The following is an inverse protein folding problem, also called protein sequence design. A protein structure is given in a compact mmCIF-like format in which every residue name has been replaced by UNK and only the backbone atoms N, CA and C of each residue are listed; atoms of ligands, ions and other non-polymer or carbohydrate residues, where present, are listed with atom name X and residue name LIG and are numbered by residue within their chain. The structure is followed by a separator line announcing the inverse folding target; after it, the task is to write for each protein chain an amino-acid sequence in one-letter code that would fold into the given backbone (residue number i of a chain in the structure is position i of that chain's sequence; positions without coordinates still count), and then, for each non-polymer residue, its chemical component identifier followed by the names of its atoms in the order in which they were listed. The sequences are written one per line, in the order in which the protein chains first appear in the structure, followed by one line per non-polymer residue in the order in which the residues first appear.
data_IF_096147576997
#
_entry.id   IF_096147576997
#
_cell.length_a   1.000
_cell.length_b   1.000
_cell.length_c   1.000
_cell.angle_alpha   90.00
_cell.angle_beta   90.00
_cell.angle_gamma   90.00
#
_symmetry.space_group_name_H-M   'P 1'
#
loop_
_entity.id
_entity.type
_entity.pdbx_description
1 polymer ?
#
# COMPACT_ATOMS: atom_id res chain seq x y z
N UNK A 1 29.43 -2.36 -10.55
CA UNK A 1 28.64 -2.77 -9.39
C UNK A 1 27.36 -3.50 -9.71
N UNK A 2 26.79 -4.41 -9.05
CA UNK A 2 25.51 -4.97 -8.99
C UNK A 2 24.52 -4.58 -8.13
N UNK A 3 23.58 -3.64 -8.83
CA UNK A 3 22.86 -3.24 -8.11
C UNK A 3 21.32 -3.28 -7.76
N UNK A 4 21.27 -4.01 -6.18
CA UNK A 4 20.22 -4.80 -5.88
C UNK A 4 19.04 -4.53 -6.00
N UNK A 5 18.83 -3.26 -5.71
CA UNK A 5 17.27 -2.63 -5.63
C UNK A 5 17.28 -2.89 -7.05
N UNK A 6 17.82 -2.50 -8.26
CA UNK A 6 17.37 -2.69 -9.82
C UNK A 6 17.40 -3.76 -9.82
N UNK A 7 17.74 -4.59 -9.68
CA UNK A 7 17.35 -6.11 -9.80
C UNK A 7 16.00 -6.36 -9.39
N UNK A 8 15.41 -5.96 -8.07
CA UNK A 8 14.52 -5.96 -7.08
C UNK A 8 13.46 -5.29 -8.55
N UNK A 9 13.53 -4.26 -8.66
CA UNK A 9 12.48 -3.55 -9.46
C UNK A 9 12.41 -4.16 -10.71
N UNK A 10 13.65 -4.28 -11.24
CA UNK A 10 13.35 -4.98 -12.84
C UNK A 10 12.77 -6.41 -12.75
N UNK A 11 12.90 -7.02 -11.74
CA UNK A 11 11.63 -8.27 -11.12
C UNK A 11 10.48 -8.31 -10.79
N UNK A 12 9.95 -7.28 -10.34
CA UNK A 12 8.94 -6.99 -9.53
C UNK A 12 7.61 -6.09 -10.67
N UNK A 13 8.92 -5.37 -11.44
CA UNK A 13 7.54 -4.86 -12.77
C UNK A 13 7.54 -6.01 -13.89
N UNK A 14 8.47 -6.86 -13.76
CA UNK A 14 8.43 -8.12 -15.18
C UNK A 14 7.34 -9.22 -14.53
N UNK A 15 6.80 -9.49 -13.28
CA UNK A 15 5.85 -10.34 -12.18
C UNK A 15 4.40 -9.33 -12.63
N UNK A 16 4.50 -7.75 -12.43
CA UNK A 16 3.48 -7.35 -12.62
C UNK A 16 2.49 -7.15 -13.98
N UNK A 17 3.79 -7.03 -15.03
CA UNK A 17 3.23 -7.51 -16.33
C UNK A 17 3.11 -8.30 -17.00
N UNK A 18 3.79 -9.97 -16.25
CA UNK A 18 3.74 -11.42 -16.71
C UNK A 18 1.72 -11.76 -16.28
N UNK A 19 1.53 -11.45 -14.64
CA UNK A 19 0.26 -11.27 -14.06
C UNK A 19 -0.70 -10.95 -14.73
N UNK A 20 -0.78 -9.53 -15.85
CA UNK A 20 -1.79 -9.12 -16.70
C UNK A 20 -1.77 -9.65 -17.61
N UNK A 21 -1.20 -10.21 -18.55
CA UNK A 21 -0.60 -11.03 -19.89
C UNK A 21 -1.36 -12.35 -19.46
N UNK A 22 -1.51 -12.73 -18.78
CA UNK A 22 -1.48 -13.99 -18.22
C UNK A 22 -3.38 -14.06 -17.86
N UNK A 23 -3.91 -12.91 -17.63
CA UNK A 23 -5.33 -12.69 -17.21
C UNK A 23 -5.55 -12.57 -18.23
N UNK A 24 -5.26 -11.62 -19.49
CA UNK A 24 -6.38 -10.96 -20.08
C UNK A 24 -5.70 -11.26 -21.70
N UNK A 25 -4.66 -11.66 -21.71
CA UNK A 25 -3.67 -12.33 -23.35
C UNK A 25 -3.78 -10.56 -24.07
N UNK A 26 -3.61 -10.37 -24.76
CA UNK A 26 -3.79 -9.46 -25.42
C UNK A 26 -4.50 -8.32 -25.42
N UNK A 27 -5.56 -8.28 -24.76
CA UNK A 27 -6.55 -7.40 -24.55
C UNK A 27 -6.11 -6.21 -23.78
N UNK A 28 -6.30 -4.92 -24.70
CA UNK A 28 -5.35 -4.06 -23.57
C UNK A 28 -3.93 -3.92 -23.52
N UNK A 29 -3.40 -4.46 -24.67
CA UNK A 29 -1.85 -4.53 -24.26
C UNK A 29 -1.22 -3.63 -23.67
N UNK A 30 -1.77 -1.84 -23.93
CA UNK A 30 -0.98 -1.12 -23.38
C UNK A 30 -0.59 -1.16 -21.82
N UNK A 31 -1.42 -1.55 -21.59
CA UNK A 31 -2.09 -1.33 -19.74
C UNK A 31 -0.64 -2.42 -18.90
N UNK A 32 -0.42 -3.44 -19.75
CA UNK A 32 1.09 -3.90 -19.19
C UNK A 32 2.21 -3.33 -19.34
N UNK A 33 2.30 -1.97 -20.01
CA UNK A 33 3.68 -1.27 -20.18
C UNK A 33 3.20 -0.44 -19.03
N UNK A 34 2.08 -0.18 -19.19
CA UNK A 34 1.63 1.40 -18.08
C UNK A 34 1.77 0.61 -16.63
N UNK A 35 1.69 -0.24 -16.28
CA UNK A 35 1.71 -1.22 -15.08
C UNK A 35 3.17 -0.92 -14.93
N UNK A 36 4.41 -1.40 -15.88
CA UNK A 36 5.69 -1.76 -15.73
C UNK A 36 6.35 -0.09 -15.46
N UNK A 37 6.00 0.96 -16.12
CA UNK A 37 6.34 2.06 -16.02
C UNK A 37 5.71 2.81 -14.55
N UNK A 38 4.64 2.68 -14.18
CA UNK A 38 4.08 2.82 -12.90
C UNK A 38 4.93 2.62 -11.54
N UNK A 39 5.37 0.92 -11.84
CA UNK A 39 5.84 0.47 -11.05
C UNK A 39 7.31 0.67 -10.71
N UNK A 40 7.89 1.37 -11.98
CA UNK A 40 9.13 1.79 -12.11
C UNK A 40 9.07 3.14 -11.15
N UNK A 41 8.16 4.06 -11.57
CA UNK A 41 7.87 5.59 -11.04
C UNK A 41 7.72 5.27 -9.63
N UNK A 42 6.97 4.20 -9.19
CA UNK A 42 6.87 4.46 -7.78
C UNK A 42 8.03 4.28 -7.17
N UNK A 43 8.67 2.64 -7.29
CA UNK A 43 9.72 2.15 -6.67
C UNK A 43 10.90 2.56 -6.96
N UNK A 44 11.00 3.33 -7.57
CA UNK A 44 12.30 4.81 -7.92
C UNK A 44 12.53 5.80 -6.91
N UNK A 45 11.21 6.31 -6.76
CA UNK A 45 10.72 7.39 -5.69
C UNK A 45 10.81 7.25 -4.42
N UNK A 46 10.08 5.92 -4.02
CA UNK A 46 9.98 5.34 -2.45
C UNK A 46 11.27 4.84 -2.25
N UNK A 47 12.35 4.09 -3.17
CA UNK A 47 13.45 3.86 -2.67
C UNK A 47 14.51 5.15 -1.71
N UNK A 48 13.92 6.47 -2.50
CA UNK A 48 14.73 7.69 -1.78
C UNK A 48 14.26 8.21 -0.54
N UNK A 49 12.83 7.39 0.18
CA UNK A 49 13.04 7.79 0.77
C UNK A 49 13.51 7.11 2.36
N UNK A 50 13.91 7.95 3.36
CA UNK A 50 13.85 7.47 4.35
C UNK A 50 12.89 7.09 5.28
N UNK A 51 11.68 6.86 5.34
CA UNK A 51 10.96 5.96 6.26
C UNK A 51 11.39 4.91 6.57
N UNK A 52 11.29 4.26 7.57
CA UNK A 52 12.00 2.95 8.05
C UNK A 52 10.99 1.67 7.65
N UNK A 53 9.90 1.94 8.15
CA UNK A 53 8.76 1.06 7.38
C UNK A 53 8.17 1.32 6.20
N UNK A 54 7.61 2.51 6.16
CA UNK A 54 6.80 2.55 4.76
C UNK A 54 7.76 2.71 3.50
N UNK A 55 8.32 1.71 3.06
CA UNK A 55 9.40 1.45 2.39
C UNK A 55 8.99 0.63 0.99
N UNK A 56 10.31 0.59 0.26
CA UNK A 56 9.63 -0.33 -1.01
C UNK A 56 9.24 -1.69 -0.93
N UNK A 57 10.11 -2.53 0.10
CA UNK A 57 9.38 -3.15 0.24
C UNK A 57 7.91 -4.07 1.10
N UNK A 58 7.31 -2.88 1.55
CA UNK A 58 5.91 -2.89 1.72
C UNK A 58 4.96 -2.43 0.51
N UNK A 59 5.48 -1.82 -0.20
CA UNK A 59 5.26 -1.34 -2.01
C UNK A 59 4.79 -2.62 -2.36
N UNK A 60 5.79 -3.01 -2.37
CA UNK A 60 6.03 -4.86 -3.38
C UNK A 60 4.79 -5.48 -2.87
N UNK A 61 5.03 -5.91 -1.17
CA UNK A 61 4.00 -6.77 -0.74
C UNK A 61 2.73 -6.13 -0.49
N UNK A 62 1.95 -4.96 -0.57
CA UNK A 62 1.21 -5.10 -0.75
C UNK A 62 0.44 -5.01 -2.00
N UNK A 63 0.83 -5.05 -3.00
CA UNK A 63 0.97 -5.00 -4.96
C UNK A 63 0.72 -6.07 -5.14
N UNK A 64 1.49 -7.19 -4.84
CA UNK A 64 1.41 -8.35 -4.94
C UNK A 64 0.61 -8.96 -4.36
N UNK A 65 0.03 -8.95 -3.22
CA UNK A 65 -1.44 -9.56 -2.37
C UNK A 65 -2.60 -8.65 -3.12
N UNK A 66 -2.94 -7.81 -3.74
CA UNK A 66 -3.60 -7.19 -4.30
C UNK A 66 -3.70 -7.73 -5.51
N UNK A 67 -2.65 -7.96 -6.43
CA UNK A 67 -2.62 -8.39 -7.83
C UNK A 67 -3.50 -10.19 -7.21
N UNK A 68 -2.91 -10.95 -6.12
CA UNK A 68 -3.41 -12.07 -6.16
C UNK A 68 -5.25 -12.02 -5.27
N UNK A 69 -5.72 -11.23 -4.76
CA UNK A 69 -6.90 -10.53 -4.62
C UNK A 69 -7.97 -10.59 -5.71
N UNK A 70 -6.92 -9.40 -6.89
CA UNK A 70 -7.31 -9.57 -8.30
C UNK A 70 -7.77 -10.59 -8.49
N UNK A 71 -7.17 -11.12 -8.75
CA UNK A 71 -6.87 -12.75 -9.67
C UNK A 71 -7.63 -13.54 -9.00
N UNK A 72 -8.05 -13.77 -7.67
CA UNK A 72 -8.91 -14.44 -7.09
C UNK A 72 -10.54 -14.48 -7.18
N UNK A 73 -10.65 -12.73 -7.16
CA UNK A 73 -12.08 -12.34 -7.49
C UNK A 73 -12.43 -12.50 -9.14
N UNK A 74 -11.49 -12.15 -9.72
CA UNK A 74 -11.45 -12.72 -11.03
C UNK A 74 -11.99 -14.24 -11.47
N UNK A 75 -11.39 -15.26 -10.94
CA UNK A 75 -11.33 -16.58 -10.90
C UNK A 75 -12.99 -16.68 -10.46
N UNK A 76 -13.40 -15.86 -9.30
CA UNK A 76 -14.72 -16.70 -8.56
C UNK A 76 -15.91 -16.50 -9.37
N UNK A 77 -15.80 -14.64 -9.75
CA UNK A 77 -16.95 -14.12 -10.47
C UNK A 77 -17.19 -13.67 -11.57
N UNK A 78 -16.00 -13.38 -12.07
CA UNK A 78 -15.52 -13.27 -13.35
C UNK A 78 -15.56 -11.37 -13.31
N UNK A 79 -15.82 -10.23 -14.46
CA UNK A 79 -16.36 -9.05 -14.25
C UNK A 79 -15.33 -8.14 -14.04
N UNK A 80 -14.00 -8.59 -13.15
CA UNK A 80 -12.74 -7.62 -13.23
C UNK A 80 -11.89 -7.15 -14.87
N UNK A 81 -12.47 -6.16 -15.35
CA UNK A 81 -12.25 -5.82 -16.20
C UNK A 81 -10.86 -5.45 -16.73
N UNK A 82 -9.75 -5.14 -17.21
CA UNK A 82 -8.52 -4.52 -17.97
C UNK A 82 -8.35 -3.29 -17.48
N UNK A 83 -9.42 -2.47 -17.23
CA UNK A 83 -9.56 -1.33 -16.71
C UNK A 83 -9.55 -0.89 -15.39
N UNK A 84 -9.92 -1.72 -14.28
CA UNK A 84 -10.00 -2.02 -13.10
C UNK A 84 -9.08 -2.52 -12.70
N UNK A 85 -8.12 -3.51 -13.23
CA UNK A 85 -6.75 -4.00 -12.98
C UNK A 85 -5.93 -2.74 -12.77
N UNK A 86 -6.04 -2.32 -13.88
CA UNK A 86 -5.10 -1.02 -14.31
C UNK A 86 -5.20 -0.10 -12.82
N UNK A 87 -6.14 0.37 -12.67
CA UNK A 87 -6.53 1.46 -11.78
C UNK A 87 -6.13 0.89 -10.01
N UNK A 88 -6.77 -0.21 -10.08
CA UNK A 88 -6.45 -0.65 -8.50
C UNK A 88 -5.00 -1.20 -8.32
N UNK A 89 -4.33 -1.39 -9.40
CA UNK A 89 -2.99 -1.90 -9.80
C UNK A 89 -1.87 -0.58 -9.34
N UNK A 90 -2.34 0.45 -10.08
CA UNK A 90 -1.74 1.98 -9.72
C UNK A 90 -2.08 2.48 -8.73
N UNK A 91 -3.32 1.94 -8.56
CA UNK A 91 -3.45 2.86 -6.68
C UNK A 91 -2.15 2.52 -5.60
N UNK A 92 -2.34 1.05 -5.52
CA UNK A 92 -1.15 0.34 -4.96
C UNK A 92 0.27 0.87 -4.76
N UNK A 93 0.52 0.72 -6.30
CA UNK A 93 1.75 0.96 -6.56
C UNK A 93 2.33 2.52 -5.65
N UNK A 94 1.04 3.46 -5.89
CA UNK A 94 1.19 4.80 -5.37
C UNK A 94 0.72 5.28 -4.20
N UNK A 95 0.02 3.77 -3.57
CA UNK A 95 -0.56 4.22 -2.07
C UNK A 95 -0.03 5.08 -0.98
N UNK A 96 1.53 5.05 -0.78
CA UNK A 96 2.46 5.76 0.06
C UNK A 96 3.54 6.36 -0.78
N UNK A 97 3.51 6.58 -2.15
CA UNK A 97 4.19 7.48 -2.69
C UNK A 97 4.30 9.35 -1.91
N UNK A 98 2.82 9.53 -1.37
CA UNK A 98 3.03 10.77 -0.36
C UNK A 98 4.34 10.68 0.89
N UNK A 99 4.64 9.52 1.42
CA UNK A 99 5.94 9.75 2.28
C UNK A 99 6.76 10.86 1.69
N UNK A 100 7.36 10.20 0.48
CA UNK A 100 8.53 10.84 0.17
C UNK A 100 8.23 12.32 -0.17
N UNK A 101 9.10 13.09 0.15
CA UNK A 101 9.79 14.86 0.06
C UNK A 101 10.09 14.61 -0.94
N UNK A 102 9.60 16.09 -2.14
CA UNK A 102 9.83 16.07 -3.53
C UNK A 102 9.19 15.88 -4.43
N UNK A 103 7.92 14.49 -4.04
CA UNK A 103 7.00 13.94 -5.27
C UNK A 103 6.25 15.15 -5.30
N UNK A 104 5.52 15.58 -4.79
CA UNK A 104 4.39 16.67 -5.25
C UNK A 104 5.35 18.17 -5.71
N UNK A 105 4.32 18.59 -6.48
CA UNK A 105 4.72 19.91 -7.49
C UNK A 105 4.93 21.35 -6.39
N UNK A 106 4.22 21.15 -5.45
CA UNK A 106 4.67 22.38 -4.50
C UNK A 106 5.66 22.22 -3.26
N UNK A 107 6.42 20.93 -3.42
CA UNK A 107 6.98 19.90 -2.00
C UNK A 107 8.47 21.59 -2.74
N UNK A 108 9.14 21.93 -1.73
CA UNK A 108 10.13 22.64 -1.63
C UNK A 108 11.48 22.17 -0.70
N UNK A 109 12.50 22.72 -0.32
CA UNK A 109 13.64 22.25 0.33
C UNK A 109 13.31 22.13 1.43
N UNK A 110 12.07 22.79 2.69
CA UNK A 110 11.96 22.39 4.40
C UNK A 110 10.65 22.88 4.11
N UNK A 111 9.90 22.98 2.70
CA UNK A 111 8.26 22.64 2.80
C UNK A 111 7.45 21.93 1.83
N UNK A 112 6.67 21.19 2.47
CA UNK A 112 6.00 19.94 1.83
C UNK A 112 4.21 20.26 1.61
N UNK A 113 4.17 20.31 0.50
CA UNK A 113 1.96 20.30 -0.12
C UNK A 113 1.72 19.29 0.85
N UNK A 114 0.63 19.21 1.63
CA UNK A 114 -0.30 18.30 2.50
C UNK A 114 -0.88 17.18 1.83
N UNK A 115 -1.45 17.80 0.52
CA UNK A 115 -2.62 17.20 -0.44
C UNK A 115 -3.83 18.19 0.04
N UNK A 116 -4.11 19.31 0.97
CA UNK A 116 -5.43 18.87 1.50
C UNK A 116 -5.43 20.89 1.37
N UNK A 117 -6.54 21.02 0.56
CA UNK A 117 -6.41 22.67 0.18
C UNK A 117 -5.61 23.62 0.45
N UNK A 118 -4.66 23.19 -0.98
CA UNK A 118 -3.30 23.57 -0.83
C UNK A 118 -2.40 23.71 -0.21
N UNK A 119 -2.93 23.26 1.15
CA UNK A 119 -2.01 23.57 2.63
C UNK A 119 -0.17 23.30 2.52
N UNK A 120 0.29 23.68 2.95
CA UNK A 120 1.67 22.96 2.92
C UNK A 120 2.14 23.35 4.43
N UNK A 121 3.28 22.18 4.99
CA UNK A 121 3.59 21.85 6.13
C UNK A 121 4.91 22.35 5.73
N UNK A 122 5.64 23.10 7.17
CA UNK A 122 7.24 22.80 7.40
C UNK A 122 7.35 21.75 8.18
N UNK A 123 8.58 20.70 7.57
CA UNK A 123 9.44 20.06 8.52
C UNK A 123 10.63 20.03 8.96
N UNK A 124 11.05 20.33 10.16
CA UNK A 124 13.11 20.32 10.27
C UNK A 124 13.40 19.28 9.46
N UNK A 125 15.25 19.93 9.01
CA UNK A 125 15.96 18.80 8.37
C UNK A 125 16.39 18.14 8.94
N UNK A 126 16.41 17.81 9.99
CA UNK A 126 16.19 16.66 11.11
C UNK A 126 15.33 15.33 10.90
N UNK A 127 13.81 15.71 10.74
CA UNK A 127 12.79 15.19 10.15
C UNK A 127 13.16 14.45 8.85
N UNK A 128 12.82 13.07 9.65
CA UNK A 128 12.67 11.77 8.14
C UNK A 128 11.54 12.17 7.56
N UNK A 129 11.09 11.01 6.18
CA UNK A 129 9.66 11.02 5.90
C UNK A 129 8.84 10.71 6.73
N UNK A 130 8.96 10.20 7.63
CA UNK A 130 7.72 9.54 8.26
C UNK A 130 7.22 10.57 8.77
N UNK A 131 8.04 12.21 9.32
CA UNK A 131 7.15 13.16 9.57
C UNK A 131 6.20 13.75 8.02
N UNK A 132 5.81 12.48 7.40
CA UNK A 132 4.61 13.09 6.48
C UNK A 132 3.49 12.33 6.76
N UNK A 133 3.37 11.54 7.57
CA UNK A 133 2.78 10.45 8.05
C UNK A 133 1.03 10.84 7.77
N UNK A 134 1.13 11.53 8.76
CA UNK A 134 -0.62 12.14 8.70
C UNK A 134 -0.82 13.16 7.35
N UNK A 135 -0.28 12.75 6.58
CA UNK A 135 -0.51 13.48 4.94
C UNK A 135 -0.16 13.06 3.92
N UNK A 136 0.24 11.82 3.89
CA UNK A 136 0.91 10.45 2.95
C UNK A 136 -0.10 10.15 2.18
N UNK A 137 -1.50 10.12 2.93
CA UNK A 137 -2.43 9.58 1.89
C UNK A 137 -2.90 10.87 0.67
N UNK A 138 -3.12 11.90 1.79
CA UNK A 138 -3.56 13.10 0.60
C UNK A 138 -2.78 13.56 -0.49
N UNK A 139 -1.14 13.34 0.07
CA UNK A 139 -0.07 14.04 -0.39
C UNK A 139 0.02 12.56 -2.00
N UNK A 140 -0.26 11.23 -1.75
CA UNK A 140 -0.59 10.50 -2.50
C UNK A 140 -1.33 10.57 -3.38
N UNK A 141 -2.79 11.20 -3.09
CA UNK A 141 -3.43 11.47 -3.89
C UNK A 141 -3.50 12.59 -4.81
N UNK A 142 -2.69 14.01 -4.27
CA UNK A 142 -2.11 15.18 -4.71
C UNK A 142 -1.08 14.63 -6.02
N UNK A 143 -0.15 13.40 -5.57
CA UNK A 143 0.65 13.10 -6.91
C UNK A 143 0.04 12.59 -8.37
N UNK A 144 -0.71 11.46 -7.86
CA UNK A 144 -1.51 10.63 -8.80
C UNK A 144 -2.61 12.17 -9.86
N UNK A 145 -3.14 12.86 -9.02
CA UNK A 145 -3.75 13.70 -9.87
C UNK A 145 -2.52 15.16 -10.91
N UNK A 146 -1.86 14.78 -9.96
CA UNK A 146 -0.60 16.12 -10.70
C UNK A 146 0.06 15.40 -12.14
N UNK A 147 0.15 13.96 -12.07
CA UNK A 147 0.81 13.08 -13.05
C UNK A 147 -0.08 12.17 -13.79
N UNK A 148 -1.32 11.97 -13.40
CA UNK A 148 -2.12 11.16 -14.67
C UNK A 148 -3.14 11.52 -14.64
N UNK A 149 -3.29 13.31 -13.59
CA UNK A 149 -4.86 13.94 -14.06
C UNK A 149 -4.92 14.38 -15.66
N UNK A 150 -3.95 13.90 -16.27
CA UNK A 150 -4.34 14.61 -17.62
C UNK A 150 -4.97 13.85 -18.83
N UNK A 151 -6.25 14.07 -19.16
CA UNK A 151 -6.90 12.94 -19.77
C UNK A 151 -6.42 13.19 -21.39
N UNK A 152 -5.85 14.06 -21.89
CA UNK A 152 -4.87 14.20 -23.17
C UNK A 152 -4.22 13.18 -23.29
N UNK A 153 -3.54 12.90 -22.50
CA UNK A 153 -1.74 11.97 -22.22
C UNK A 153 -1.86 10.75 -22.02
N UNK A 154 -3.24 10.25 -21.35
CA UNK A 154 -3.62 9.23 -20.74
C UNK A 154 -5.02 8.82 -20.45
N UNK A 155 -5.39 8.45 -21.94
CA UNK A 155 -7.52 8.22 -22.04
C UNK A 155 -7.58 7.14 -21.11
N UNK A 156 -7.20 6.10 -21.28
CA UNK A 156 -7.68 5.10 -20.28
C UNK A 156 -7.29 5.39 -18.83
N UNK A 157 -6.69 6.28 -18.39
CA UNK A 157 -6.37 6.51 -16.73
C UNK A 157 -7.26 7.53 -16.39
N UNK A 158 -8.29 6.97 -15.20
CA UNK A 158 -9.10 7.76 -14.81
C UNK A 158 -8.26 8.22 -12.78
N UNK A 159 -7.51 9.06 -12.99
CA UNK A 159 -6.80 9.37 -11.52
C UNK A 159 -7.88 10.02 -10.24
N UNK A 160 -8.92 10.37 -10.55
CA UNK A 160 -9.81 10.52 -9.86
C UNK A 160 -10.29 9.02 -9.00
N UNK A 161 -10.65 8.03 -10.18
CA UNK A 161 -10.83 6.66 -9.57
C UNK A 161 -9.01 5.95 -8.91
N UNK A 162 -8.46 6.32 -9.22
CA UNK A 162 -7.54 6.05 -8.51
C UNK A 162 -7.18 6.62 -7.12
N UNK A 163 -7.05 8.00 -7.19
CA UNK A 163 -7.44 8.50 -6.09
C UNK A 163 -8.30 8.17 -4.77
N UNK A 164 -9.87 8.06 -5.64
CA UNK A 164 -10.50 7.26 -4.36
C UNK A 164 -10.48 5.83 -3.85
N UNK A 165 -9.34 5.20 -5.06
CA UNK A 165 -8.91 4.23 -3.90
C UNK A 165 -7.88 4.26 -3.12
N UNK A 166 -6.89 5.24 -3.18
CA UNK A 166 -5.86 5.45 -2.15
C UNK A 166 -6.08 5.95 -0.80
N UNK A 167 -7.82 6.66 -1.17
CA UNK A 167 -8.25 7.14 0.28
C UNK A 167 -8.81 6.60 0.98
N UNK A 168 -8.79 4.93 0.48
CA UNK A 168 -9.14 3.97 1.40
C UNK A 168 -8.44 3.19 2.82
N UNK A 169 -7.07 3.80 2.13
CA UNK A 169 -5.58 3.32 2.91
C UNK A 169 -5.22 3.92 4.14
N UNK A 170 -5.94 5.22 4.35
CA UNK A 170 -6.32 6.64 5.70
C UNK A 170 -6.27 5.32 6.87
N UNK A 171 -5.40 5.65 7.86
CA UNK A 171 -5.25 4.58 8.82
C UNK A 171 -5.14 6.08 9.74
N UNK A 172 -5.72 6.07 11.22
CA UNK A 172 -6.91 5.04 11.42
C UNK A 172 -7.83 5.22 10.22
N UNK A 173 -8.99 3.93 10.53
CA UNK A 173 -9.83 4.09 9.55
C UNK A 173 -10.97 4.67 9.61
N UNK A 174 -10.98 5.87 9.13
CA UNK A 174 -12.45 6.79 9.73
C UNK A 174 -13.73 5.99 9.88
N UNK A 175 -14.78 6.55 10.26
CA UNK A 175 -16.09 6.08 10.29
C UNK A 175 -16.88 6.39 9.60
N UNK A 176 -17.06 6.95 8.86
CA UNK A 176 -17.55 7.73 7.88
C UNK A 176 -18.36 6.22 7.03
N UNK A 177 -19.48 6.65 6.09
CA UNK A 177 -20.28 5.26 4.89
C UNK A 177 -19.30 5.18 4.25
N UNK A 178 -18.73 5.74 3.92
CA UNK A 178 -17.73 5.73 2.55
C UNK A 178 -16.29 4.33 3.08
N UNK A 179 -16.11 4.52 4.28
CA UNK A 179 -15.06 3.78 4.38
C UNK A 179 -15.71 2.70 5.08
N UNK A 180 -16.71 2.40 4.96
CA UNK A 180 -17.20 0.93 5.45
C UNK A 180 -17.52 -0.31 4.78
N UNK A 181 -17.06 0.46 3.32
CA UNK A 181 -16.93 -0.88 2.05
C UNK A 181 -15.89 -1.52 2.21
N UNK A 182 -16.14 -2.94 1.74
CA UNK A 182 -14.81 -4.05 2.18
C UNK A 182 -14.96 -4.61 0.81
N UNK A 183 -15.99 -4.69 -0.31
CA UNK A 183 -16.72 -5.35 -1.62
C UNK A 183 -15.71 -4.64 -2.66
N UNK A 184 -16.00 -4.33 -2.50
CA UNK A 184 -16.02 -2.98 -3.74
C UNK A 184 -14.41 -2.54 -4.27
N UNK A 185 -13.79 -2.44 -5.39
CA UNK A 185 -12.39 -2.62 -5.64
C UNK A 185 -11.32 -1.60 -4.56
N UNK A 186 -12.18 -0.03 -4.12
CA UNK A 186 -11.69 0.89 -3.48
C UNK A 186 -11.69 0.15 -1.69
N UNK A 187 -12.31 -1.03 -1.87
CA UNK A 187 -12.40 -2.06 0.16
C UNK A 187 -11.17 -2.57 -0.14
N UNK A 188 -11.09 -3.14 -1.25
CA UNK A 188 -9.95 -4.83 -1.64
C UNK A 188 -8.84 -3.94 -1.43
N UNK A 189 -8.40 -2.11 -1.76
CA UNK A 189 -7.16 -1.79 -1.43
C UNK A 189 -6.84 -1.45 -0.65
N UNK A 190 -7.59 -1.15 0.35
CA UNK A 190 -7.36 -1.05 1.94
C UNK A 190 -7.08 -2.14 1.99
N UNK A 191 -7.76 -3.62 2.00
CA UNK A 191 -7.75 -4.86 2.56
C UNK A 191 -6.37 -5.44 1.76
N UNK A 192 -5.56 -5.13 0.59
CA UNK A 192 -4.57 -5.51 0.36
C UNK A 192 -3.37 -4.20 0.86
N UNK A 193 -3.42 -3.07 1.56
CA UNK A 193 -2.65 -2.90 2.53
C UNK A 193 -2.28 -3.75 3.76
N UNK A 194 -3.51 -3.70 4.34
CA UNK A 194 -3.60 -4.62 5.60
C UNK A 194 -2.66 -5.90 5.50
N UNK A 195 -3.03 -6.69 4.59
CA UNK A 195 -2.84 -8.33 4.20
C UNK A 195 -1.52 -7.91 3.47
N UNK A 196 -1.05 -6.90 2.94
CA UNK A 196 0.65 -6.72 2.27
C UNK A 196 1.40 -7.01 3.86
N UNK A 197 0.74 -6.42 4.81
CA UNK A 197 1.51 -5.96 5.67
C UNK A 197 1.60 -6.91 7.20
N UNK A 198 0.88 -7.14 7.17
CA UNK A 198 0.61 -8.39 7.98
C UNK A 198 0.81 -10.10 7.76
N UNK A 199 0.71 -9.73 6.47
CA UNK A 199 1.20 -11.52 5.88
C UNK A 199 2.25 -11.17 5.04
N UNK A 200 3.17 -9.94 5.11
CA UNK A 200 4.76 -9.77 4.66
C UNK A 200 5.47 -11.04 5.59
N UNK A 201 6.15 -12.16 5.45
CA UNK A 201 6.81 -13.04 6.28
C UNK A 201 7.95 -12.76 7.76
N UNK A 202 8.29 -11.27 7.02
CA UNK A 202 9.56 -10.97 8.03
C UNK A 202 8.48 -9.62 8.81
N UNK A 203 7.28 -9.43 8.46
CA UNK A 203 6.06 -8.33 9.50
C UNK A 203 7.13 -8.52 10.95
N UNK A 204 6.86 -9.74 11.96
CA UNK A 204 7.11 -9.50 13.09
C UNK A 204 8.50 -8.68 13.66
N UNK A 205 9.20 -8.91 12.55
CA UNK A 205 10.85 -8.04 12.87
C UNK A 205 10.83 -6.84 12.35
N UNK A 206 9.58 -6.25 11.38
CA UNK A 206 9.46 -5.09 11.24
C UNK A 206 8.73 -4.04 11.94
N UNK A 207 8.33 -4.76 12.93
CA UNK A 207 7.62 -3.72 13.74
C UNK A 207 8.46 -2.65 14.49
N UNK A 208 9.86 -2.80 14.81
CA UNK A 208 10.57 -1.79 15.43
C UNK A 208 10.60 -0.68 14.16
N UNK A 209 10.81 -1.11 13.13
CA UNK A 209 11.24 -0.19 12.51
C UNK A 209 8.93 0.86 12.23
N UNK A 210 8.27 0.21 12.01
CA UNK A 210 7.17 0.98 12.44
C UNK A 210 6.64 1.77 13.62
N UNK A 211 7.29 1.42 14.84
CA UNK A 211 7.40 1.73 16.23
C UNK A 211 8.37 3.06 16.05
N UNK A 212 9.12 2.86 15.36
CA UNK A 212 10.22 4.28 15.33
C UNK A 212 9.44 5.45 14.75
N UNK A 213 8.66 4.81 13.64
CA UNK A 213 8.01 6.28 12.23
C UNK A 213 6.68 6.25 13.45
N UNK A 214 6.00 6.04 14.33
CA UNK A 214 5.21 6.50 14.87
C UNK A 214 5.65 6.97 16.38
N UNK A 215 7.10 6.61 16.34
CA UNK A 215 7.88 7.67 17.51
C UNK A 215 7.81 9.15 17.37
N UNK A 216 8.09 9.10 16.04
CA UNK A 216 8.55 10.47 15.73
C UNK A 216 7.51 11.50 15.05
N UNK A 217 6.53 10.77 15.25
CA UNK A 217 5.22 11.55 14.86
C UNK A 217 4.16 11.82 16.31
N UNK A 218 4.74 11.10 17.17
CA UNK A 218 4.27 11.03 18.71
C UNK A 218 2.60 10.39 18.67
N UNK A 219 2.94 9.14 17.89
CA UNK A 219 1.73 7.70 17.83
C UNK A 219 1.55 7.38 18.75
N UNK A 220 2.83 7.03 18.98
CA UNK A 220 2.86 5.78 20.18
C UNK A 220 1.97 6.49 21.52
N UNK A 221 2.44 7.43 21.75
CA UNK A 221 1.63 8.75 23.38
C UNK A 221 -0.05 8.32 22.53
N UNK A 222 -0.57 8.21 21.31
CA UNK A 222 -1.99 7.94 21.68
C UNK A 222 -2.67 6.79 21.21
N UNK A 223 -1.30 5.82 20.70
CA UNK A 223 -1.74 4.44 20.58
C UNK A 223 -1.62 3.92 22.05
N UNK A 224 -0.78 4.44 23.10
CA UNK A 224 -0.58 3.76 24.04
C UNK A 224 1.04 2.58 24.09
N UNK A 225 1.59 2.44 22.79
CA UNK A 225 3.18 1.89 22.87
C UNK A 225 3.96 2.21 23.48
N UNK A 226 4.44 1.49 24.23
CA UNK A 226 5.88 1.96 24.92
C UNK A 226 6.68 1.52 24.65
N UNK A 227 6.94 0.37 23.56
CA UNK A 227 8.06 -0.05 23.09
C UNK A 227 7.80 -1.28 21.85
N UNK A 228 8.39 -1.38 21.10
CA UNK A 228 8.73 -2.13 19.89
C UNK A 228 7.62 -3.87 20.65
N UNK A 229 8.51 -4.13 21.52
CA UNK A 229 8.09 -5.49 22.18
C UNK A 229 6.73 -5.73 22.85
N UNK A 230 6.58 -3.91 23.21
CA UNK A 230 4.62 -3.99 23.61
C UNK A 230 3.37 -3.45 22.28
N UNK A 231 4.38 -2.92 21.33
CA UNK A 231 3.87 -2.88 19.70
C UNK A 231 3.42 -4.37 19.14
N UNK A 232 4.58 -5.22 19.60
CA UNK A 232 4.60 -6.59 18.68
C UNK A 232 3.26 -7.47 19.93
N UNK A 233 3.56 -7.68 21.24
CA UNK A 233 2.73 -8.49 22.23
C UNK A 233 0.77 -7.65 21.82
N UNK A 234 0.89 -6.27 21.41
CA UNK A 234 -0.61 -6.26 20.94
C UNK A 234 -0.93 -6.76 19.26
N UNK A 235 0.03 -7.06 18.64
CA UNK A 235 -0.30 -7.57 16.95
C UNK A 235 -1.99 -8.51 17.26
N UNK A 236 -2.09 -9.54 17.79
CA UNK A 236 -3.45 -10.14 17.82
C UNK A 236 -4.28 -9.63 18.27
N UNK A 237 -4.28 -8.50 19.18
CA UNK A 237 -5.40 -7.48 19.46
C UNK A 237 -5.56 -6.61 17.96
N UNK A 238 -4.95 -6.16 17.48
CA UNK A 238 -4.67 -5.22 16.27
C UNK A 238 -5.52 -5.85 15.11
N UNK A 239 -5.03 -7.12 15.20
CA UNK A 239 -5.21 -8.00 13.93
C UNK A 239 -6.86 -8.31 13.84
N UNK A 240 -7.10 -9.25 15.21
CA UNK A 240 -8.74 -8.98 15.39
C UNK A 240 -9.72 -7.98 15.47
N UNK A 241 -9.26 -7.13 16.14
CA UNK A 241 -10.24 -6.14 16.35
C UNK A 241 -10.22 -4.75 15.11
N UNK A 242 -9.10 -4.52 14.62
CA UNK A 242 -8.63 -3.46 13.97
C UNK A 242 -8.65 -3.97 11.99
N UNK A 243 -8.39 -4.83 11.98
CA UNK A 243 -8.00 -5.21 10.67
C UNK A 243 -8.97 -6.56 9.65
N UNK A 244 -9.09 -7.27 10.86
CA UNK A 244 -10.26 -8.35 10.67
C UNK A 244 -11.62 -8.03 9.73
N UNK A 245 -12.20 -7.06 10.50
CA UNK A 245 -13.63 -6.45 10.23
C UNK A 245 -13.29 -5.92 8.47
N UNK A 246 -11.96 -5.25 7.97
CA UNK A 246 -12.03 -4.65 6.92
C UNK A 246 -11.61 -5.65 5.78
N UNK A 247 -11.16 -6.69 5.87
CA UNK A 247 -10.55 -7.65 4.73
C UNK A 247 -11.24 -9.04 5.32
N UNK A 248 -12.86 -8.96 5.40
CA UNK A 248 -13.12 -10.30 4.98
C UNK A 248 -13.35 -10.95 3.67
N UNK A 249 -13.63 -9.70 2.95
CA UNK A 249 -14.25 -10.05 1.15
C UNK A 249 -12.88 -10.11 0.64
N UNK A 250 -11.80 -9.43 0.73
CA UNK A 250 -10.42 -9.84 0.19
C UNK A 250 -9.99 -11.39 0.32
N UNK A 251 -10.42 -11.93 2.07
CA UNK A 251 -10.21 -13.11 2.11
C UNK A 251 -10.75 -14.03 1.80
N UNK A 252 -11.58 -14.06 1.16
CA UNK A 252 -12.42 -15.00 -0.30
C UNK A 252 -12.17 -15.06 -1.31
N UNK A 253 -11.46 -14.01 -1.69
CA UNK A 253 -10.72 -14.16 -3.05
C UNK A 253 -9.55 -14.92 -2.93
N UNK A 254 -8.50 -14.43 -1.63
CA UNK A 254 -7.20 -14.85 -2.14
C UNK A 254 -7.39 -16.74 -1.44
N UNK A 255 -8.70 -17.38 -1.19
CA UNK A 255 -9.06 -18.65 -1.00
C UNK A 255 -8.96 -19.13 -2.29
N UNK A 256 -9.40 -18.56 -3.02
CA UNK A 256 -9.59 -19.34 -4.74
C UNK A 256 -7.91 -19.45 -4.91
N UNK A 257 -6.88 -19.22 -5.03
CA UNK A 257 -6.00 -19.81 -5.25
C UNK A 257 -4.57 -20.22 -4.48
N UNK A 258 -3.75 -20.62 -4.58
CA UNK A 258 -2.24 -21.00 -3.88
C UNK A 258 -1.36 -20.05 -3.20
N UNK A 259 -1.29 -19.19 -4.17
CA UNK A 259 -0.65 -17.76 -3.64
C UNK A 259 -1.88 -17.15 -2.50
N UNK A 260 -2.70 -17.34 -2.68
CA UNK A 260 -3.73 -16.18 -1.97
C UNK A 260 -3.74 -17.09 -0.89
N UNK A 261 -3.89 -18.61 -0.71
CA UNK A 261 -3.79 -18.73 0.83
C UNK A 261 -2.05 -19.26 1.65
N UNK A 262 -1.42 -18.81 0.62
CA UNK A 262 -0.23 -18.64 1.35
C UNK A 262 -0.19 -16.56 1.81
N UNK A 263 -0.79 -16.18 1.52
CA UNK A 263 -0.74 -15.05 2.11
C UNK A 263 -1.81 -14.97 3.67
N UNK A 264 -2.57 -15.53 3.03
CA UNK A 264 -4.09 -16.18 4.48
C UNK A 264 -2.86 -16.99 5.66
N UNK A 265 -2.07 -17.63 5.30
CA UNK A 265 -1.66 -18.71 6.09
C UNK A 265 -0.18 -17.74 6.69
N UNK A 266 0.59 -16.71 5.75
CA UNK A 266 1.55 -16.13 6.72
C UNK A 266 1.02 -15.28 7.88
N UNK A 267 -0.11 -14.64 7.33
CA UNK A 267 -0.42 -13.47 8.58
C UNK A 267 -1.62 -14.00 9.73
N UNK A 268 -2.06 -15.52 9.27
CA UNK A 268 -2.39 -16.05 10.77
C UNK A 268 -1.01 -16.99 11.31
N UNK A 269 0.14 -17.48 11.00
CA UNK A 269 1.37 -17.57 11.28
C UNK A 269 1.76 -16.57 12.58
N UNK A 270 1.69 -15.06 12.19
CA UNK A 270 2.41 -14.54 13.03
C UNK A 270 0.98 -14.32 14.53
N UNK A 271 -0.23 -14.32 13.83
CA UNK A 271 -1.52 -14.49 15.25
C UNK A 271 -0.82 -15.44 16.12
N UNK A 272 -0.20 -16.79 15.41
CA UNK A 272 0.07 -18.38 16.59
C UNK A 272 1.23 -17.80 17.11
N UNK A 273 2.03 -17.06 16.29
CA UNK A 273 3.26 -16.59 17.25
C UNK A 273 3.66 -15.78 18.10
N UNK A 274 2.71 -15.05 18.00
CA UNK A 274 2.65 -13.74 19.43
C UNK A 274 2.16 -14.51 20.18
N UNK A 275 0.54 -15.31 19.86
CA UNK A 275 0.19 -15.66 21.08
C UNK A 275 0.69 -17.00 22.00
N UNK A 276 1.54 -17.56 21.10
CA UNK A 276 1.80 -18.89 21.77
C UNK A 276 3.83 -19.01 22.28
N UNK A 277 4.23 -17.97 21.71
CA UNK A 277 5.70 -17.99 22.29
C UNK A 277 6.41 -16.85 22.62
N UNK A 278 5.95 -15.28 22.27
CA UNK A 278 5.71 -14.24 22.88
C UNK A 278 5.35 -13.44 24.21
N UNK A 279 4.52 -14.98 24.76
CA UNK A 279 3.82 -15.09 25.70
C UNK A 279 4.44 -15.46 26.94
N UNK A 280 5.67 -15.79 27.11
CA UNK A 280 6.89 -16.24 28.14
C UNK A 280 7.86 -15.31 28.60
#
# INVERSE_FOLDING_TARGET
MVNFKNLIVEQFVKELKSAYRETYNQMEPQYANLLEWTGRLALENISNSDALYHNMDHTIMVTLVGQAILKGKHLKEGGVHPRDWLHFMMALLCHDIGYVKGVCKADNHDTFATGIDDGVIQIPLEGTDAALTRFHVSRSKLFILERFGNPQLLVDVDASVIASYIEMTRFPVPDEPFYKDTSSFRGLVRAADFIGQLGDPNYLRKIPALYYEFEEIGENENTGYKSPGHMRSNFTKFYWKIVRPHIQDALTYLQITQEGKQWIANMHSHVFDVQHYDSH
#
